data_IF_021772263995
#
_entry.id   IF_021772263995
#
_cell.length_a   1.000
_cell.length_b   1.000
_cell.length_c   1.000
_cell.angle_alpha   90.00
_cell.angle_beta   90.00
_cell.angle_gamma   90.00
#
_symmetry.space_group_name_H-M   'P 1'
#
loop_
_entity.id
_entity.type
_entity.pdbx_description
1 polymer ?
#
# COMPACT_ATOMS: atom_id res chain seq x y z
N UNK A 1 21.21 19.06 -1.55
CA UNK A 1 21.59 18.02 -1.30
C UNK A 1 20.84 16.95 -2.11
N UNK A 2 19.94 16.66 -2.65
CA UNK A 2 19.21 15.77 -3.25
C UNK A 2 19.86 15.99 -4.49
N UNK A 3 19.66 17.01 -5.11
CA UNK A 3 20.68 17.89 -6.28
C UNK A 3 21.57 17.69 -5.99
N UNK A 4 22.39 18.18 -5.28
CA UNK A 4 24.03 17.95 -5.13
C UNK A 4 24.64 16.08 -5.52
N UNK A 5 23.71 14.96 -5.14
CA UNK A 5 23.63 14.15 -5.07
C UNK A 5 23.40 13.67 -7.02
N UNK A 6 22.71 14.03 -7.08
CA UNK A 6 22.32 13.80 -8.74
C UNK A 6 23.32 14.50 -9.66
N UNK A 7 23.57 15.98 -9.01
CA UNK A 7 24.71 16.34 -10.44
C UNK A 7 25.91 15.84 -9.85
N UNK A 8 26.26 15.78 -8.67
CA UNK A 8 27.85 15.29 -8.70
C UNK A 8 27.29 13.10 -9.95
N UNK A 9 26.34 12.64 -9.72
CA UNK A 9 26.30 11.27 -10.09
C UNK A 9 26.03 11.17 -11.68
N UNK A 10 25.85 13.03 -12.01
CA UNK A 10 25.64 12.95 -13.91
C UNK A 10 27.01 13.10 -14.29
N UNK A 11 27.98 13.65 -13.09
CA UNK A 11 29.73 14.13 -13.52
C UNK A 11 30.19 12.60 -13.38
N UNK A 12 29.95 11.86 -12.43
CA UNK A 12 30.83 10.45 -12.27
C UNK A 12 30.38 9.65 -11.92
N UNK A 13 29.20 9.27 -12.81
CA UNK A 13 28.52 8.28 -12.77
C UNK A 13 28.12 7.82 -11.08
N UNK A 14 26.86 6.97 -10.81
CA UNK A 14 26.54 6.41 -9.40
C UNK A 14 27.31 5.47 -8.71
N UNK A 15 27.62 5.63 -7.84
CA UNK A 15 28.50 4.34 -7.20
C UNK A 15 26.96 3.71 -6.27
N UNK A 16 26.80 2.51 -7.28
CA UNK A 16 26.06 1.45 -6.58
C UNK A 16 26.61 0.78 -5.61
N UNK A 17 27.88 0.99 -5.01
CA UNK A 17 28.51 -0.32 -4.12
C UNK A 17 28.62 0.23 -3.21
N UNK A 18 28.34 1.59 -2.55
CA UNK A 18 28.13 2.28 -1.36
C UNK A 18 26.42 1.56 -0.80
N UNK A 19 26.76 0.99 -0.12
CA UNK A 19 26.07 0.39 1.02
C UNK A 19 25.10 -1.08 0.37
N UNK A 20 25.55 -1.69 -1.15
CA UNK A 20 24.97 -2.24 -1.94
C UNK A 20 24.38 -3.68 -1.29
N UNK A 21 24.19 -3.69 -0.16
CA UNK A 21 23.54 -4.82 0.94
C UNK A 21 22.29 -4.28 1.67
N UNK A 22 21.71 -5.68 2.37
CA UNK A 22 20.40 -4.94 3.02
C UNK A 22 20.55 -4.13 3.85
N UNK A 23 20.54 -2.62 4.25
CA UNK A 23 20.82 -1.90 4.77
C UNK A 23 19.57 -1.36 5.86
N UNK A 24 19.78 -1.01 6.81
CA UNK A 24 19.07 -0.69 7.98
C UNK A 24 18.73 0.93 8.25
N UNK A 25 18.09 1.78 8.24
CA UNK A 25 18.48 3.04 8.43
C UNK A 25 17.39 3.17 9.66
N UNK A 26 17.81 3.75 11.01
CA UNK A 26 17.05 4.04 11.79
C UNK A 26 17.31 5.14 12.35
N UNK A 27 15.97 5.52 12.91
CA UNK A 27 15.90 7.11 13.41
C UNK A 27 15.37 6.44 15.11
N UNK A 28 15.36 7.49 16.29
CA UNK A 28 14.85 7.44 17.64
C UNK A 28 14.11 8.73 17.50
N UNK A 29 13.15 8.69 18.60
CA UNK A 29 12.49 9.88 19.25
C UNK A 29 13.85 10.84 19.95
N UNK A 30 13.21 12.15 19.56
CA UNK A 30 14.21 12.78 20.41
C UNK A 30 16.08 12.78 20.01
N UNK A 31 16.01 11.72 19.27
CA UNK A 31 17.49 12.25 18.68
C UNK A 31 17.54 12.30 17.45
N UNK A 32 18.92 13.08 17.23
CA UNK A 32 18.73 13.60 15.79
C UNK A 32 19.91 12.55 14.85
N UNK A 33 19.85 11.39 15.39
CA UNK A 33 21.73 10.55 14.69
C UNK A 33 20.56 9.54 14.25
N UNK A 34 21.38 9.17 12.54
CA UNK A 34 21.08 8.57 11.69
C UNK A 34 21.77 7.19 11.75
N UNK A 35 21.15 6.27 12.63
CA UNK A 35 21.70 5.11 12.55
C UNK A 35 22.24 3.99 10.74
N UNK A 36 22.91 3.72 10.79
CA UNK A 36 23.01 2.96 9.75
C UNK A 36 23.30 1.55 9.89
N UNK A 37 22.89 0.70 9.80
CA UNK A 37 23.06 -1.02 10.36
C UNK A 37 23.41 -1.36 11.86
N UNK A 38 22.73 -0.09 12.92
CA UNK A 38 23.83 0.28 14.38
C UNK A 38 24.46 0.77 14.63
N UNK A 39 25.38 1.64 14.11
CA UNK A 39 26.15 2.50 13.86
C UNK A 39 25.83 4.02 13.64
N UNK A 40 26.45 4.83 14.21
CA UNK A 40 25.78 6.31 14.06
C UNK A 40 26.52 6.68 12.60
N UNK A 41 25.65 7.05 11.05
CA UNK A 41 26.13 7.15 10.05
C UNK A 41 26.20 8.55 10.48
N UNK A 42 25.19 9.67 10.55
CA UNK A 42 25.04 11.10 10.30
C UNK A 42 24.30 11.39 12.27
N UNK A 43 25.58 12.45 12.56
CA UNK A 43 24.33 12.85 14.23
C UNK A 43 25.24 14.68 14.04
N UNK A 44 23.75 14.94 13.70
CA UNK A 44 23.59 16.21 13.48
C UNK A 44 23.09 17.11 15.21
N UNK A 45 24.15 17.72 15.45
CA UNK A 45 24.47 18.15 17.13
C UNK A 45 23.13 19.19 16.88
N UNK A 46 21.77 18.66 16.81
CA UNK A 46 20.77 19.83 17.64
C UNK A 46 19.57 18.67 17.85
N UNK A 47 19.70 17.93 18.10
CA UNK A 47 17.86 16.55 17.55
C UNK A 47 17.19 17.26 16.66
N UNK A 48 17.91 17.67 15.72
CA UNK A 48 17.29 18.09 14.21
C UNK A 48 17.68 16.80 13.09
N UNK A 49 16.85 15.65 12.25
CA UNK A 49 17.20 15.06 11.02
C UNK A 49 17.09 15.97 9.94
N UNK A 50 18.58 15.58 9.44
CA UNK A 50 18.26 16.51 8.04
C UNK A 50 19.47 15.26 6.65
N UNK A 51 19.08 14.71 6.03
CA UNK A 51 19.62 14.05 4.96
C UNK A 51 18.83 13.72 3.86
N UNK A 52 19.79 13.37 2.87
CA UNK A 52 19.35 12.97 1.65
C UNK A 52 19.87 11.47 1.54
N UNK A 53 19.05 10.29 1.72
CA UNK A 53 19.40 8.73 1.46
C UNK A 53 20.07 8.56 -0.08
N UNK A 54 21.41 7.98 0.14
CA UNK A 54 21.74 7.31 -1.67
C UNK A 54 22.03 5.52 -0.85
N UNK A 55 21.15 4.86 -1.24
CA UNK A 55 21.84 3.11 -1.18
C UNK A 55 21.85 2.81 -2.59
N UNK A 56 23.36 2.04 -2.60
CA UNK A 56 23.66 1.78 -3.81
C UNK A 56 23.07 0.01 -4.08
N UNK A 57 22.03 -0.65 -3.66
CA UNK A 57 21.32 -1.70 -3.74
C UNK A 57 21.28 -2.77 -2.32
N UNK A 58 20.16 -3.58 -2.72
CA UNK A 58 20.19 -4.39 -1.51
C UNK A 58 18.45 -4.34 -1.05
N UNK A 59 17.85 -4.71 0.25
CA UNK A 59 16.65 -4.47 0.07
C UNK A 59 16.45 -3.76 1.82
N UNK A 60 16.34 -2.44 1.93
CA UNK A 60 16.85 -1.55 2.75
C UNK A 60 15.62 -1.26 3.48
N UNK A 61 15.60 -0.92 4.68
CA UNK A 61 14.54 -0.67 5.71
C UNK A 61 14.62 1.25 6.41
N UNK A 62 13.85 1.76 6.02
CA UNK A 62 13.64 2.37 7.19
C UNK A 62 12.97 2.43 8.69
N UNK A 63 13.61 2.04 9.68
CA UNK A 63 13.06 1.65 11.21
C UNK A 63 12.90 2.75 11.48
N UNK A 64 11.30 3.37 12.10
CA UNK A 64 10.72 3.86 12.77
C UNK A 64 10.31 3.60 13.80
N UNK A 65 10.22 1.82 14.70
CA UNK A 65 9.63 1.65 15.00
C UNK A 65 9.30 1.78 16.96
N UNK A 66 10.57 3.30 17.09
CA UNK A 66 10.38 3.59 18.19
C UNK A 66 9.26 4.41 18.34
N UNK A 67 8.84 5.23 16.79
CA UNK A 67 8.00 6.51 17.20
C UNK A 67 6.58 6.12 17.89
N UNK A 68 6.40 6.84 18.15
CA UNK A 68 4.71 7.03 19.12
C UNK A 68 3.81 8.06 18.83
N UNK A 69 4.33 8.96 17.46
CA UNK A 69 3.42 9.85 16.90
C UNK A 69 3.25 9.41 15.46
N UNK A 70 2.26 10.05 15.19
CA UNK A 70 1.93 10.31 13.33
C UNK A 70 2.90 10.19 12.82
N UNK A 71 3.46 9.45 11.75
CA UNK A 71 4.30 9.49 10.63
C UNK A 71 3.96 9.88 9.83
N UNK A 72 4.76 10.50 8.91
CA UNK A 72 4.86 10.60 7.14
C UNK A 72 5.39 10.01 6.62
N UNK A 73 5.38 8.81 6.04
CA UNK A 73 6.71 7.98 5.21
C UNK A 73 6.54 8.41 3.25
N UNK A 74 7.35 8.83 2.96
CA UNK A 74 6.88 9.35 1.22
C UNK A 74 8.61 8.15 0.73
N UNK A 75 9.08 7.10 0.32
CA UNK A 75 9.69 6.30 -0.26
C UNK A 75 9.96 6.50 -1.48
N UNK A 76 9.47 7.43 -2.52
CA UNK A 76 8.81 7.78 -4.15
C UNK A 76 10.56 8.42 -4.51
N UNK A 77 11.19 8.81 -5.34
CA UNK A 77 12.20 9.11 -5.69
C UNK A 77 12.14 10.44 -5.46
N UNK A 78 13.38 11.47 -4.53
CA UNK A 78 13.17 12.55 -4.78
C UNK A 78 11.88 13.37 -3.74
N UNK A 79 11.27 12.00 -2.94
CA UNK A 79 10.09 12.83 -2.21
C UNK A 79 11.24 12.72 -0.40
N UNK A 80 10.06 13.19 0.63
CA UNK A 80 10.56 13.85 1.87
C UNK A 80 9.72 13.09 2.85
N UNK A 81 10.02 12.12 3.96
CA UNK A 81 9.85 11.88 5.15
C UNK A 81 9.95 12.41 6.21
N UNK A 82 9.03 12.97 7.02
CA UNK A 82 9.05 13.43 8.12
C UNK A 82 8.77 13.06 9.76
N UNK A 83 9.27 12.66 10.50
CA UNK A 83 9.21 12.04 11.30
C UNK A 83 8.54 12.34 12.89
N UNK A 84 8.94 13.95 13.01
CA UNK A 84 8.31 14.92 14.48
C UNK A 84 8.23 16.01 14.18
N UNK A 85 7.73 17.31 14.37
CA UNK A 85 7.72 18.38 14.07
C UNK A 85 9.26 19.05 14.64
N UNK A 86 9.43 18.73 15.79
CA UNK A 86 10.35 18.86 17.10
C UNK A 86 12.07 19.06 15.81
N UNK A 87 11.83 18.00 15.50
CA UNK A 87 13.08 17.61 14.02
C UNK A 87 13.11 17.70 13.17
N UNK A 88 12.27 19.56 12.73
CA UNK A 88 12.36 20.19 11.62
C UNK A 88 13.15 21.16 12.12
N UNK A 89 14.07 21.61 10.51
CA UNK A 89 14.82 22.63 10.94
C UNK A 89 13.87 24.07 10.32
N UNK A 90 13.57 24.86 11.23
CA UNK A 90 13.21 26.50 11.09
C UNK A 90 14.54 27.32 10.30
N UNK A 91 14.08 27.36 9.11
CA UNK A 91 14.64 28.23 7.72
C UNK A 91 14.73 29.52 7.66
N UNK A 92 13.35 30.30 8.74
CA UNK A 92 13.35 31.79 8.82
C UNK A 92 12.45 32.32 8.01
N UNK A 93 11.25 31.74 8.41
CA UNK A 93 9.65 32.41 7.49
C UNK A 93 10.06 31.36 5.90
N UNK A 94 8.41 31.86 5.17
CA UNK A 94 8.67 31.34 3.78
C UNK A 94 7.42 30.45 3.49
N UNK A 95 6.87 29.81 2.24
CA UNK A 95 6.06 28.83 2.21
C UNK A 95 5.73 28.10 3.01
N UNK A 96 6.88 27.29 3.59
CA UNK A 96 6.00 26.11 4.87
C UNK A 96 6.23 26.94 5.91
N UNK A 97 5.42 27.54 6.37
CA UNK A 97 5.46 28.15 7.11
C UNK A 97 6.93 28.57 8.24
N UNK A 98 7.89 28.78 7.35
CA UNK A 98 9.74 28.36 7.84
C UNK A 98 9.71 27.70 8.52
N UNK A 99 9.78 26.55 8.44
CA UNK A 99 10.07 25.05 8.26
C UNK A 99 10.80 24.32 7.15
N UNK A 100 11.96 23.41 7.07
CA UNK A 100 12.03 22.80 6.18
C UNK A 100 10.81 21.43 5.62
N UNK A 101 11.00 20.95 4.76
CA UNK A 101 9.77 20.51 3.86
C UNK A 101 9.80 18.63 4.52
N UNK A 102 10.88 18.51 4.90
CA UNK A 102 10.98 17.04 5.68
C UNK A 102 12.50 16.94 6.05
N UNK A 103 12.37 15.82 6.99
CA UNK A 103 13.66 15.15 7.94
C UNK A 103 14.59 14.71 7.14
N UNK A 104 14.36 13.18 6.46
CA UNK A 104 14.60 12.81 5.33
C UNK A 104 14.16 12.47 3.98
N UNK A 105 15.10 12.98 2.81
CA UNK A 105 15.07 13.37 1.30
C UNK A 105 15.32 11.99 0.71
N UNK A 106 14.79 11.01 -0.18
CA UNK A 106 14.95 9.74 -1.04
C UNK A 106 15.79 10.57 -2.32
N UNK A 107 17.06 9.59 -2.39
CA UNK A 107 17.96 10.70 -3.51
C UNK A 107 17.00 10.35 -4.96
N UNK A 108 17.08 11.58 -6.05
CA UNK A 108 16.93 11.03 -7.19
C UNK A 108 16.96 9.51 -7.96
N UNK A 109 16.10 8.93 -8.84
CA UNK A 109 16.82 7.95 -9.70
C UNK A 109 17.97 8.49 -10.72
N UNK A 110 18.75 7.47 -10.19
CA UNK A 110 20.15 8.05 -11.50
C UNK A 110 19.69 7.01 -12.95
N UNK A 111 19.36 7.80 -14.08
CA UNK A 111 18.71 7.28 -15.44
C UNK A 111 17.66 6.05 -15.58
N UNK A 112 16.76 6.77 -14.21
CA UNK A 112 15.98 5.52 -13.94
C UNK A 112 15.95 4.10 -13.69
N UNK A 113 17.26 3.85 -12.82
CA UNK A 113 17.71 2.82 -12.04
C UNK A 113 17.12 2.96 -10.64
N UNK A 114 16.29 1.79 -10.00
CA UNK A 114 15.60 1.82 -8.78
C UNK A 114 16.63 0.95 -8.21
N UNK A 115 17.98 0.49 -7.98
CA UNK A 115 18.73 0.16 -7.35
C UNK A 115 18.90 1.01 -6.00
N UNK A 116 18.75 1.93 -6.23
CA UNK A 116 18.85 3.13 -5.17
C UNK A 116 17.77 3.22 -3.86
N UNK A 117 16.47 2.72 -4.48
CA UNK A 117 15.79 2.71 -3.83
C UNK A 117 15.21 2.25 -2.31
N UNK A 118 14.67 2.76 -1.37
CA UNK A 118 14.68 1.86 -0.21
C UNK A 118 13.09 1.14 0.16
N UNK A 119 12.96 -0.09 0.36
CA UNK A 119 11.56 -1.21 -0.10
C UNK A 119 11.37 -0.88 0.93
N UNK A 120 11.90 -0.63 2.16
CA UNK A 120 11.08 -1.47 3.71
C UNK A 120 10.82 -0.06 4.54
N UNK A 121 9.61 -0.19 5.36
CA UNK A 121 9.20 0.64 6.44
C UNK A 121 8.99 -0.11 7.61
N UNK A 122 9.08 -0.09 8.51
CA UNK A 122 8.77 0.00 9.75
C UNK A 122 7.86 1.15 10.65
N UNK A 123 6.68 1.45 10.24
CA UNK A 123 5.87 2.33 11.32
C UNK A 123 6.35 2.60 12.62
N UNK A 124 5.58 3.49 13.42
CA UNK A 124 5.88 3.53 14.87
C UNK A 124 4.40 3.17 15.81
N UNK A 125 3.83 3.31 16.94
CA UNK A 125 2.52 2.90 17.49
C UNK A 125 1.36 4.29 17.08
N UNK A 126 1.10 4.64 16.29
CA UNK A 126 0.49 6.27 16.13
C UNK A 126 -0.20 5.61 14.96
N UNK A 127 -0.98 6.46 14.32
CA UNK A 127 -1.84 6.26 12.74
C UNK A 127 -0.50 6.94 11.80
N UNK A 128 0.05 6.49 11.45
CA UNK A 128 0.98 6.79 10.54
C UNK A 128 0.47 6.83 8.63
N UNK A 129 1.63 7.23 7.88
CA UNK A 129 1.09 7.14 6.78
C UNK A 129 2.12 6.94 5.77
N UNK A 130 1.94 6.12 5.09
CA UNK A 130 3.26 5.49 4.29
C UNK A 130 3.69 5.16 2.99
N UNK A 131 4.32 5.77 2.32
CA UNK A 131 3.74 5.46 0.82
C UNK A 131 4.97 5.15 0.21
N UNK A 132 4.90 3.91 -0.78
CA UNK A 132 5.98 2.69 -1.40
C UNK A 132 6.21 3.69 -2.66
N UNK A 133 6.89 2.79 -3.22
CA UNK A 133 7.58 3.04 -4.44
C UNK A 133 7.30 2.43 -5.39
N UNK A 134 8.19 2.61 -6.94
CA UNK A 134 7.90 0.93 -7.84
C UNK A 134 8.72 0.12 -7.55
N UNK A 135 9.45 -0.22 -6.86
CA UNK A 135 10.10 -1.35 -5.83
C UNK A 135 8.84 -2.46 -5.67
N UNK A 136 9.49 -3.72 -4.94
CA UNK A 136 8.65 -4.18 -4.40
C UNK A 136 8.60 -3.88 -2.77
N UNK A 137 8.15 -3.56 -1.99
CA UNK A 137 8.28 -3.29 -0.68
C UNK A 137 7.29 -4.14 0.17
N UNK A 138 8.23 -3.74 1.30
CA UNK A 138 7.86 -4.19 2.38
C UNK A 138 7.15 -3.29 3.90
N UNK A 139 6.14 -2.98 3.50
CA UNK A 139 5.25 -1.76 4.59
C UNK A 139 4.86 -2.54 5.59
N UNK A 140 4.83 -2.04 7.33
CA UNK A 140 4.56 -2.04 8.53
C UNK A 140 3.82 -0.59 8.77
N UNK A 141 2.87 -1.09 9.24
CA UNK A 141 1.98 0.07 10.16
C UNK A 141 1.93 0.10 12.03
N UNK A 142 2.29 -0.90 12.29
CA UNK A 142 2.27 -1.69 12.91
C UNK A 142 1.13 -1.56 14.67
N UNK A 143 0.90 -0.13 14.63
CA UNK A 143 -0.24 0.51 15.69
C UNK A 143 -0.67 1.19 15.11
N UNK A 144 -1.87 1.92 15.97
CA UNK A 144 -2.90 3.09 15.41
C UNK A 144 -3.41 3.07 14.29
N UNK A 145 -4.15 3.70 13.62
CA UNK A 145 -5.47 4.14 12.62
C UNK A 145 -3.87 4.22 11.11
N UNK A 146 -3.46 3.12 10.42
CA UNK A 146 -2.49 3.52 9.43
C UNK A 146 -3.27 3.88 8.21
N UNK A 147 -2.60 4.16 7.03
CA UNK A 147 -2.48 4.69 5.40
C UNK A 147 -1.46 3.77 4.91
N UNK A 148 -1.52 2.86 4.21
CA UNK A 148 -0.46 2.27 3.47
C UNK A 148 -0.79 2.09 1.87
N UNK A 149 -0.05 2.58 1.22
CA UNK A 149 -0.07 2.86 -0.18
C UNK A 149 1.46 1.91 -0.92
N UNK A 150 1.26 0.71 -1.41
CA UNK A 150 2.51 0.44 -2.20
C UNK A 150 3.07 0.98 -3.21
N UNK A 151 1.89 1.66 -3.90
CA UNK A 151 2.39 2.16 -5.43
C UNK A 151 2.17 0.91 -6.53
N UNK A 152 3.53 0.98 -7.01
CA UNK A 152 3.50 0.07 -8.06
C UNK A 152 4.85 -1.20 -7.58
N UNK A 153 4.69 -2.34 -7.72
CA UNK A 153 5.44 -3.46 -7.24
C UNK A 153 4.64 -4.87 -6.85
N UNK A 154 5.61 -5.44 -6.55
CA UNK A 154 4.52 -6.91 -5.58
C UNK A 154 5.23 -6.50 -4.13
N UNK A 155 3.68 -5.90 -4.00
CA UNK A 155 4.16 -5.51 -2.68
C UNK A 155 3.71 -6.12 -1.07
N UNK A 156 4.11 -5.55 -0.06
CA UNK A 156 3.28 -6.80 1.09
C UNK A 156 3.21 -5.77 2.21
N UNK A 157 1.89 -5.65 2.38
CA UNK A 157 1.65 -4.47 3.48
C UNK A 157 0.99 -5.06 4.47
N UNK A 158 1.04 -4.74 5.80
CA UNK A 158 0.59 -4.77 7.16
C UNK A 158 0.33 -4.06 7.70
N UNK A 159 -0.91 -4.09 8.21
CA UNK A 159 -1.67 -2.72 8.64
C UNK A 159 -1.17 -3.19 10.16
N UNK A 160 -1.81 -4.07 11.05
CA UNK A 160 -1.17 -4.21 12.03
C UNK A 160 -2.16 -4.04 13.17
N UNK A 161 -2.21 -2.92 14.08
CA UNK A 161 -3.67 -2.94 15.52
C UNK A 161 -4.10 -1.73 14.85
N UNK A 162 -5.50 -1.50 14.84
CA UNK A 162 -6.33 -0.51 14.42
C UNK A 162 -6.87 -0.74 13.20
N UNK A 163 -7.64 0.78 12.94
CA UNK A 163 -8.64 0.67 11.30
C UNK A 163 -7.63 1.10 10.42
N UNK A 164 -7.10 0.42 9.61
CA UNK A 164 -6.44 0.48 8.62
C UNK A 164 -7.10 1.11 7.53
N UNK A 165 -6.23 1.98 6.61
CA UNK A 165 -6.62 2.26 5.11
C UNK A 165 -5.08 1.40 4.11
N UNK A 166 -5.60 -0.13 3.41
CA UNK A 166 -4.51 -0.43 2.71
C UNK A 166 -4.69 -0.63 1.84
N UNK A 167 -3.73 -0.03 0.66
CA UNK A 167 -3.71 -0.03 -0.95
C UNK A 167 -2.68 -0.45 -1.04
N UNK A 168 -3.01 -1.44 -2.26
CA UNK A 168 -2.00 -2.35 -2.50
C UNK A 168 -0.76 -1.60 -3.78
N UNK A 169 -2.26 -1.39 -5.27
CA UNK A 169 -1.44 -0.44 -5.84
C UNK A 169 -1.30 -1.43 -7.32
N UNK A 170 -0.15 -1.18 -8.07
CA UNK A 170 -0.19 -2.03 -9.30
C UNK A 170 0.62 -2.95 -9.15
N UNK A 171 0.40 -4.39 -9.82
CA UNK A 171 1.42 -6.04 -9.43
C UNK A 171 1.04 -6.70 -8.87
N UNK A 172 1.27 -7.24 -8.18
CA UNK A 172 0.42 -8.89 -7.69
C UNK A 172 1.17 -8.69 -5.74
N UNK A 173 -0.23 -7.79 -4.85
CA UNK A 173 0.55 -7.66 -3.59
C UNK A 173 -0.13 -8.56 -2.39
N UNK A 174 0.29 -8.60 -1.55
CA UNK A 174 -0.11 -9.17 -0.54
C UNK A 174 -0.84 -8.28 0.57
N UNK A 175 -1.92 -7.81 0.94
CA UNK A 175 -2.46 -7.14 1.63
C UNK A 175 -2.67 -8.01 3.27
N UNK A 176 -2.43 -7.21 4.52
CA UNK A 176 -2.87 -8.04 6.15
C UNK A 176 -3.10 -7.04 6.56
N UNK A 177 -4.84 -6.70 6.78
CA UNK A 177 -5.52 -6.11 7.58
C UNK A 177 -4.81 -5.95 9.12
N UNK A 178 -4.49 -7.49 9.57
CA UNK A 178 -4.39 -7.80 10.95
C UNK A 178 -5.52 -8.31 12.03
N UNK A 179 -5.23 -6.67 12.41
CA UNK A 179 -6.22 -6.09 13.97
C UNK A 179 -7.42 -4.92 13.78
N UNK A 180 -8.46 -5.61 13.62
CA UNK A 180 -9.48 -4.05 13.73
C UNK A 180 -10.34 -3.99 12.43
N UNK A 181 -10.87 -3.03 11.97
CA UNK A 181 -12.16 -2.73 11.07
C UNK A 181 -11.25 -2.57 10.08
N UNK A 182 -10.79 -2.95 9.35
CA UNK A 182 -9.73 -2.73 8.08
C UNK A 182 -10.42 -2.56 6.38
N UNK A 183 -9.81 -1.61 5.82
CA UNK A 183 -10.56 -1.42 4.71
C UNK A 183 -9.37 -1.85 3.60
N UNK A 184 -9.02 -2.76 2.59
CA UNK A 184 -8.59 -3.39 1.71
C UNK A 184 -8.67 -2.86 0.33
N UNK A 185 -7.96 -2.11 -0.40
CA UNK A 185 -7.94 -1.88 -1.62
C UNK A 185 -6.34 -2.79 -2.87
N UNK A 186 -6.55 -3.45 -3.29
CA UNK A 186 -5.29 -4.02 -3.72
C UNK A 186 -5.43 -3.59 -5.10
N UNK A 187 -6.31 -2.76 -6.14
CA UNK A 187 -5.99 -2.49 -7.13
C UNK A 187 -5.59 -3.32 -8.26
N UNK A 188 -4.77 -3.23 -9.34
CA UNK A 188 -4.59 -4.34 -9.86
C UNK A 188 -3.96 -5.37 -10.25
N UNK A 189 -3.91 -6.76 -10.17
CA UNK A 189 -3.05 -7.45 -10.13
C UNK A 189 -3.58 -8.93 -9.55
N UNK A 190 -3.06 -9.80 -9.54
CA UNK A 190 -3.24 -10.91 -9.21
C UNK A 190 -3.34 -10.68 -7.29
N UNK A 191 -3.96 -10.21 -6.44
CA UNK A 191 -3.70 -10.24 -5.39
C UNK A 191 -4.22 -10.92 -4.22
N UNK A 192 -3.81 -11.11 -3.31
CA UNK A 192 -3.70 -11.75 -1.48
C UNK A 192 -4.30 -11.01 -0.49
N UNK A 193 -5.71 -10.95 -0.22
CA UNK A 193 -6.29 -10.12 0.86
C UNK A 193 -6.37 -10.79 1.72
N UNK A 194 -5.94 -10.50 2.91
CA UNK A 194 -6.44 -11.09 4.37
C UNK A 194 -6.90 -10.10 5.76
N UNK A 195 -8.04 -9.61 5.51
CA UNK A 195 -9.12 -8.73 6.71
C UNK A 195 -8.08 -8.60 7.83
N UNK A 196 -8.17 -10.41 8.73
CA UNK A 196 -7.68 -10.79 9.99
C UNK A 196 -8.94 -10.90 10.71
N UNK A 197 -8.31 -10.01 12.05
CA UNK A 197 -9.85 -10.11 13.11
C UNK A 197 -10.76 -8.55 13.23
N UNK A 198 -11.72 -8.47 12.74
CA UNK A 198 -12.95 -7.56 12.45
C UNK A 198 -13.59 -7.71 12.08
N UNK A 199 -13.92 -6.43 11.57
CA UNK A 199 -15.47 -6.38 10.44
C UNK A 199 -14.44 -5.70 9.33
N UNK A 200 -13.73 -6.28 8.14
CA UNK A 200 -13.43 -5.83 6.82
C UNK A 200 -14.09 -5.59 5.44
N UNK A 201 -13.54 -4.42 5.39
CA UNK A 201 -13.92 -4.01 4.11
C UNK A 201 -12.81 -4.29 2.50
N UNK A 202 -12.94 -5.64 1.66
CA UNK A 202 -12.48 -5.84 0.68
C UNK A 202 -13.28 -4.93 -0.86
N UNK A 203 -12.56 -3.85 -1.15
CA UNK A 203 -12.82 -3.02 -1.96
C UNK A 203 -12.42 -3.34 -3.97
N UNK A 204 -13.08 -3.25 -4.49
CA UNK A 204 -13.14 -3.26 -5.47
C UNK A 204 -13.62 -2.08 -6.59
N UNK A 205 -12.59 -1.35 -7.65
CA UNK A 205 -13.06 -0.20 -8.21
C UNK A 205 -13.58 -0.17 -9.66
N UNK A 206 -12.50 -1.04 -10.29
CA UNK A 206 -12.45 -1.41 -11.59
C UNK A 206 -12.81 -2.87 -11.89
N UNK A 207 -13.36 -2.83 -13.25
CA UNK A 207 -13.28 -4.62 -14.00
C UNK A 207 -11.39 -5.06 -13.82
N UNK A 208 -10.93 -4.34 -13.94
CA UNK A 208 -9.35 -4.10 -14.11
C UNK A 208 -8.49 -4.71 -12.53
N UNK A 209 -9.54 -4.57 -11.67
CA UNK A 209 -8.91 -4.76 -10.45
C UNK A 209 -8.72 -6.55 -9.69
N UNK A 210 -9.59 -6.99 -10.69
CA UNK A 210 -9.75 -8.38 -10.16
C UNK A 210 -10.55 -8.94 -12.03
N UNK A 211 -9.83 -9.90 -12.47
CA UNK A 211 -9.89 -10.45 -13.91
C UNK A 211 -10.59 -11.73 -13.53
N UNK A 212 -11.96 -12.31 -14.32
CA UNK A 212 -11.86 -13.90 -14.74
C UNK A 212 -10.44 -14.36 -14.87
N UNK A 213 -9.82 -14.51 -15.69
CA UNK A 213 -8.58 -15.15 -15.79
C UNK A 213 -7.96 -15.32 -14.35
N UNK A 214 -6.92 -16.70 -14.01
CA UNK A 214 -6.55 -16.27 -12.97
C UNK A 214 -5.07 -15.70 -12.90
N UNK A 215 -4.24 -15.45 -14.02
CA UNK A 215 -3.22 -14.59 -13.82
C UNK A 215 -3.57 -13.35 -13.28
N UNK A 216 -5.00 -12.81 -13.19
CA UNK A 216 -4.98 -11.10 -12.67
C UNK A 216 -6.56 -11.17 -11.56
N UNK A 217 -6.41 -12.65 -11.27
CA UNK A 217 -7.87 -12.43 -10.34
C UNK A 217 -7.42 -12.59 -8.76
N UNK A 218 -7.94 -11.47 -7.64
CA UNK A 218 -7.60 -11.82 -6.32
C UNK A 218 -8.40 -12.89 -5.64
N UNK A 219 -7.61 -12.93 -4.51
CA UNK A 219 -8.55 -14.04 -3.81
C UNK A 219 -8.11 -13.69 -2.28
N UNK A 220 -9.20 -13.81 -2.01
CA UNK A 220 -9.78 -12.98 -0.44
C UNK A 220 -9.64 -14.51 0.29
N UNK A 221 -8.51 -14.12 1.57
CA UNK A 221 -8.16 -16.04 2.37
C UNK A 221 -8.80 -15.92 3.73
N UNK A 222 -9.89 -14.87 4.01
CA UNK A 222 -10.00 -15.31 5.76
C UNK A 222 -11.67 -14.07 5.78
N UNK A 223 -12.26 -14.34 4.58
CA UNK A 223 -13.29 -13.53 4.80
C UNK A 223 -14.36 -14.35 5.65
N UNK A 224 -14.61 -13.61 6.16
CA UNK A 224 -15.96 -14.00 7.84
C UNK A 224 -17.18 -13.73 7.25
N UNK A 225 -17.93 -14.39 7.10
CA UNK A 225 -19.34 -14.33 6.68
C UNK A 225 -19.92 -13.11 7.77
N UNK A 226 -21.02 -11.84 7.62
CA UNK A 226 -21.61 -11.33 8.10
C UNK A 226 -21.12 -10.65 9.21
N UNK A 227 -19.50 -10.50 9.31
CA UNK A 227 -18.55 -9.20 9.63
C UNK A 227 -18.20 -9.07 8.38
N UNK A 228 -17.10 -9.02 7.62
CA UNK A 228 -16.62 -8.56 6.39
C UNK A 228 -17.80 -8.29 5.30
N UNK A 229 -17.05 -7.42 3.98
CA UNK A 229 -18.02 -6.91 3.11
C UNK A 229 -16.88 -6.98 2.24
N UNK A 230 -17.71 -6.92 0.84
CA UNK A 230 -17.20 -6.87 -0.53
C UNK A 230 -17.59 -5.74 -0.81
N UNK A 231 -16.51 -4.62 -1.49
CA UNK A 231 -17.82 -2.87 -1.96
C UNK A 231 -16.95 -3.15 -3.42
N UNK A 232 -18.11 -3.23 -4.03
CA UNK A 232 -17.99 -3.07 -5.41
C UNK A 232 -19.02 -2.06 -5.43
N UNK A 233 -19.27 -1.34 -4.73
CA UNK A 233 -19.88 0.02 -5.25
C UNK A 233 -19.30 1.12 -6.03
N UNK A 234 -18.18 0.81 -6.33
CA UNK A 234 -17.43 1.85 -7.19
C UNK A 234 -17.15 1.35 -8.87
N UNK A 235 -17.88 0.61 -9.14
CA UNK A 235 -17.89 -0.49 -10.33
C UNK A 235 -19.38 -0.21 -10.73
N UNK A 236 -19.53 0.30 -11.96
CA UNK A 236 -20.87 0.69 -12.65
C UNK A 236 -20.66 -0.63 -13.31
N UNK A 237 -21.94 -1.18 -12.75
CA UNK A 237 -22.56 -2.40 -12.86
C UNK A 237 -23.25 -2.60 -14.74
N UNK A 238 -23.53 -1.16 -15.43
CA UNK A 238 -24.18 -1.18 -16.42
C UNK A 238 -23.75 -0.27 -17.28
N UNK A 239 -22.21 -0.75 -18.01
CA UNK A 239 -21.94 0.30 -18.63
C UNK A 239 -22.50 1.28 -20.17
N UNK A 240 -23.47 0.60 -20.27
CA UNK A 240 -24.34 1.30 -21.49
C UNK A 240 -25.27 2.12 -21.02
N UNK A 241 -24.84 2.27 -19.37
CA UNK A 241 -25.84 3.82 -18.98
C UNK A 241 -25.38 4.78 -17.92
N UNK A 242 -25.02 5.76 -17.97
CA UNK A 242 -24.11 6.87 -17.49
C UNK A 242 -24.19 7.04 -15.75
N UNK A 243 -24.07 6.58 -14.25
CA UNK A 243 -24.05 6.92 -13.39
C UNK A 243 -23.74 5.45 -12.43
N UNK A 244 -22.64 4.94 -12.31
CA UNK A 244 -22.38 4.12 -11.27
C UNK A 244 -23.69 3.34 -10.52
N UNK A 245 -23.91 2.04 -11.96
CA UNK A 245 -25.63 1.40 -11.25
C UNK A 245 -24.79 0.59 -10.22
N UNK A 246 -25.61 0.14 -9.34
CA UNK A 246 -25.69 -1.02 -8.68
C UNK A 246 -25.92 -2.12 -9.34
N UNK A 247 -24.97 -3.58 -9.24
CA UNK A 247 -25.06 -4.76 -9.25
C UNK A 247 -26.19 -5.30 -8.64
N UNK A 248 -27.14 -6.09 -9.62
CA UNK A 248 -27.99 -7.38 -9.07
C UNK A 248 -27.55 -8.40 -8.13
N UNK A 249 -27.32 -8.48 -7.27
CA UNK A 249 -27.41 -10.34 -6.82
C UNK A 249 -28.54 -10.90 -7.29
N UNK A 250 -27.89 -12.22 -7.67
CA UNK A 250 -28.84 -13.01 -7.86
C UNK A 250 -28.57 -14.39 -7.53
N UNK A 251 -27.55 -14.22 -6.75
CA UNK A 251 -27.52 -15.79 -6.07
C UNK A 251 -26.44 -16.87 -6.74
N UNK A 252 -26.85 -18.22 -6.62
CA UNK A 252 -26.32 -19.17 -7.23
C UNK A 252 -26.87 -19.41 -9.05
N UNK A 253 -27.64 -18.56 -9.15
CA UNK A 253 -28.42 -18.64 -10.10
C UNK A 253 -27.71 -17.89 -11.56
N UNK A 254 -27.65 -18.81 -12.65
CA UNK A 254 -27.07 -18.51 -14.31
C UNK A 254 -27.56 -16.96 -14.25
N UNK A 255 -26.65 -16.55 -15.47
CA UNK A 255 -26.69 -15.13 -15.76
C UNK A 255 -27.77 -15.52 -16.27
N UNK A 256 -28.50 -14.65 -16.46
CA UNK A 256 -30.22 -14.08 -17.60
C UNK A 256 -30.38 -13.32 -18.66
N UNK A 257 -28.61 -13.04 -18.78
CA UNK A 257 -28.48 -11.83 -19.69
C UNK A 257 -29.11 -10.44 -19.62
N UNK A 258 -29.63 -10.04 -18.01
CA UNK A 258 -29.80 -8.86 -17.80
C UNK A 258 -28.33 -8.14 -17.41
N UNK A 259 -28.08 -7.11 -17.52
CA UNK A 259 -27.17 -6.12 -17.28
C UNK A 259 -26.92 -5.94 -15.62
N UNK A 260 -25.65 -5.78 -15.26
CA UNK A 260 -25.20 -5.91 -13.87
C UNK A 260 -25.73 -7.10 -12.77
N UNK A 261 -25.76 -8.09 -13.34
CA UNK A 261 -25.62 -8.97 -12.81
C UNK A 261 -24.73 -9.88 -11.99
N UNK A 262 -24.90 -10.00 -10.53
CA UNK A 262 -23.92 -10.33 -9.30
C UNK A 262 -23.84 -11.92 -9.06
N UNK A 263 -23.74 -12.81 -9.39
CA UNK A 263 -23.47 -14.58 -8.85
C UNK A 263 -22.33 -14.76 -7.64
N UNK A 264 -22.44 -16.07 -7.69
CA UNK A 264 -21.84 -16.61 -7.31
C UNK A 264 -21.44 -18.14 -7.41
N UNK A 265 -20.38 -19.01 -7.49
CA UNK A 265 -20.30 -20.51 -7.61
C UNK A 265 -19.34 -20.91 -6.53
N UNK A 266 -19.70 -21.82 -5.70
CA UNK A 266 -19.26 -22.79 -4.22
C UNK A 266 -18.44 -23.71 -5.04
N UNK A 267 -17.41 -24.17 -4.72
CA UNK A 267 -17.40 -25.60 -4.75
C UNK A 267 -16.92 -25.90 -3.60
N UNK A 268 -16.10 -27.14 -3.41
CA UNK A 268 -16.16 -28.36 -1.81
C UNK A 268 -14.94 -26.58 -1.08
N UNK A 269 -14.20 -26.17 -1.42
CA UNK A 269 -13.22 -25.80 -0.20
C UNK A 269 -13.47 -24.33 -1.09
N UNK A 270 -13.81 -23.95 -1.90
CA UNK A 270 -13.34 -22.29 -3.02
C UNK A 270 -14.82 -21.59 -2.91
N UNK A 271 -14.88 -20.34 -3.63
CA UNK A 271 -16.19 -19.50 -3.41
C UNK A 271 -15.60 -18.28 -4.92
N UNK A 272 -16.20 -18.59 -5.63
CA UNK A 272 -16.12 -17.81 -7.34
C UNK A 272 -17.22 -16.88 -7.03
N UNK A 273 -17.18 -15.71 -7.21
CA UNK A 273 -18.18 -14.21 -7.43
C UNK A 273 -17.62 -13.72 -8.88
N UNK A 274 -18.63 -13.94 -9.43
CA UNK A 274 -18.55 -13.26 -10.75
C UNK A 274 -19.52 -12.15 -10.98
N UNK A 275 -19.52 -11.04 -11.92
CA UNK A 275 -20.22 -10.31 -12.73
C UNK A 275 -20.43 -9.81 -14.28
N UNK A 276 -21.37 -9.58 -14.42
CA UNK A 276 -21.88 -9.35 -15.90
C UNK A 276 -22.02 -7.94 -15.80
N UNK A 277 -21.14 -7.22 -16.31
CA UNK A 277 -21.91 -5.77 -16.69
C UNK A 277 -22.52 -5.26 -18.02
N UNK A 278 -22.07 -6.57 -18.71
CA UNK A 278 -22.47 -6.15 -20.47
C UNK A 278 -23.81 -6.67 -20.49
N UNK A 279 -24.67 -7.63 -20.10
CA UNK A 279 -25.47 -8.74 -20.37
C UNK A 279 -25.31 -9.81 -21.25
N UNK A 280 -24.01 -10.06 -21.74
CA UNK A 280 -23.91 -10.94 -22.33
C UNK A 280 -23.64 -12.54 -22.22
N UNK A 281 -23.92 -12.33 -21.24
CA UNK A 281 -24.14 -14.13 -19.99
C UNK A 281 -22.82 -14.46 -19.87
N UNK A 282 -21.44 -13.79 -19.88
CA UNK A 282 -19.94 -13.83 -19.52
C UNK A 282 -19.72 -13.39 -18.48
N UNK A 283 -18.86 -13.95 -17.41
CA UNK A 283 -18.73 -12.90 -16.49
C UNK A 283 -17.49 -12.26 -16.91
N UNK A 284 -17.13 -10.90 -16.57
CA UNK A 284 -16.31 -9.22 -17.08
C UNK A 284 -15.40 -9.14 -15.96
N UNK A 285 -16.06 -9.63 -14.76
CA UNK A 285 -14.74 -9.81 -13.62
C UNK A 285 -15.10 -10.90 -12.80
N UNK A 286 -14.29 -11.36 -11.77
CA UNK A 286 -14.14 -12.62 -10.83
C UNK A 286 -13.75 -12.29 -9.67
N UNK A 287 -14.25 -12.70 -8.47
CA UNK A 287 -13.09 -12.52 -6.98
C UNK A 287 -13.52 -14.09 -6.88
N UNK A 288 -12.28 -14.22 -6.28
CA UNK A 288 -11.71 -15.90 -5.47
C UNK A 288 -12.15 -15.96 -3.83
N UNK A 289 -12.82 -16.55 -3.13
CA UNK A 289 -12.48 -16.52 -2.03
C UNK A 289 -11.66 -18.13 -1.49
N UNK A 290 -10.67 -18.07 -0.80
CA UNK A 290 -10.33 -19.17 -0.48
C UNK A 290 -11.09 -19.90 0.77
N UNK A 291 -12.02 -19.85 0.85
CA UNK A 291 -13.37 -20.98 1.65
C UNK A 291 -14.94 -21.14 0.81
N UNK A 292 -15.65 -22.15 1.11
CA UNK A 292 -16.71 -22.43 1.04
C UNK A 292 -17.55 -21.64 1.42
N UNK A 293 -18.10 -20.45 0.89
CA UNK A 293 -19.02 -19.37 1.64
C UNK A 293 -20.32 -19.66 0.87
N UNK A 294 -21.15 -19.93 1.54
CA UNK A 294 -22.51 -19.32 1.22
C UNK A 294 -22.92 -18.01 1.26
N UNK A 295 -22.34 -16.62 0.11
CA UNK A 295 -22.74 -15.81 -0.44
C UNK A 295 -24.23 -15.28 -0.35
N UNK A 296 -25.09 -13.96 0.54
CA UNK A 296 -26.14 -13.49 0.35
C UNK A 296 -25.97 -11.90 0.18
N UNK A 297 -26.86 -11.41 -0.17
CA UNK A 297 -26.87 -10.00 -0.73
C UNK A 297 -25.85 -8.72 0.38
N UNK A 298 -26.38 -9.39 1.55
CA UNK A 298 -26.07 -8.48 2.44
C UNK A 298 -24.44 -8.53 2.78
N UNK A 299 -23.79 -9.33 2.05
CA UNK A 299 -21.83 -9.14 2.38
C UNK A 299 -21.52 -8.03 1.60
N UNK A 300 -22.12 -8.09 0.33
CA UNK A 300 -21.38 -6.75 -0.49
C UNK A 300 -22.40 -5.38 -0.39
N UNK A 301 -21.29 -4.64 -0.89
CA UNK A 301 -21.99 -2.83 -0.79
C UNK A 301 -21.90 -2.97 -2.15
N UNK A 302 -23.51 -2.80 -2.60
CA UNK A 302 -23.67 -2.66 -4.01
C UNK A 302 -24.24 -1.26 -4.45
#
# INVERSE_FOLDING_TARGET
MMADIAALQEMYGADFTTNAGNTVYKWTPGGGTTFVNGGAGISPGANRIFATIWDGGGNDTYDLSAYTNALKIDLRPGSASTFSIDQLAWLGGGPNGGFAAGNIFNALLYHGDARSLIENVKGGSSGDSIMGNQAANVLWGYGGNDRLNGDTGNDTLYGGSGSDRIYGGKGNDKLYGESGNDLLYAAAGADRLNGGSGSDSFTFKALSDSTVAKPGRDTIFDFTAKSDRIDLSAIDANTSSAGDQAFGFVGSAAFSGKKGELRYVRDVSDTYIFGDVNGDRKADFAIHLDDAVTLQKGYFVL
#
